data_IF_215185219989
#
_entry.id   IF_215185219989
#
_cell.length_a   1.000
_cell.length_b   1.000
_cell.length_c   1.000
_cell.angle_alpha   90.00
_cell.angle_beta   90.00
_cell.angle_gamma   90.00
#
_symmetry.space_group_name_H-M   'P 1'
#
loop_
_entity.id
_entity.type
_entity.pdbx_description
1 polymer ?
#
# COMPACT_ATOMS: atom_id res chain seq x y z
N UNK A 1 5.16 -19.35 44.36
CA UNK A 1 5.12 -17.83 44.01
C UNK A 1 4.93 -18.16 42.13
N UNK A 2 5.11 -19.40 41.62
CA UNK A 2 4.59 -19.89 39.92
C UNK A 2 3.04 -19.95 40.23
N UNK A 3 1.83 -20.11 40.78
CA UNK A 3 0.94 -20.37 40.84
C UNK A 3 -0.19 -18.80 40.49
N UNK A 4 0.67 -17.49 40.78
CA UNK A 4 -0.02 -16.20 40.78
C UNK A 4 0.48 -15.83 39.38
N UNK A 5 1.44 -16.14 39.12
CA UNK A 5 2.45 -15.71 37.71
C UNK A 5 1.17 -16.13 36.61
N UNK A 6 0.83 -17.56 36.81
CA UNK A 6 -0.18 -18.13 36.05
C UNK A 6 -1.55 -17.69 35.45
N UNK A 7 -2.42 -17.02 36.53
CA UNK A 7 -3.68 -16.36 36.76
C UNK A 7 -3.40 -14.96 36.05
N UNK A 8 -1.97 -14.65 35.94
CA UNK A 8 -2.20 -13.32 35.72
C UNK A 8 -1.62 -13.22 34.21
N UNK A 9 -0.71 -13.86 33.51
CA UNK A 9 -0.57 -14.42 32.22
C UNK A 9 -1.68 -15.26 31.78
N UNK A 10 -2.49 -15.63 32.06
CA UNK A 10 -4.01 -16.29 31.44
C UNK A 10 -4.88 -15.46 31.09
N UNK A 11 -4.92 -14.28 31.77
CA UNK A 11 -5.81 -13.33 31.89
C UNK A 11 -5.34 -12.25 30.78
N UNK A 12 -3.84 -11.91 30.67
CA UNK A 12 -3.50 -11.14 29.92
C UNK A 12 -3.50 -12.21 28.24
N UNK A 13 -3.34 -13.04 28.59
CA UNK A 13 -3.71 -13.96 26.69
C UNK A 13 -5.23 -13.89 26.63
N UNK A 14 -5.83 -13.55 27.18
CA UNK A 14 -7.47 -13.60 27.20
C UNK A 14 -7.78 -12.15 26.90
N UNK A 15 -7.26 -11.12 27.00
CA UNK A 15 -7.38 -10.36 26.28
C UNK A 15 -6.61 -9.56 25.21
N UNK A 16 -5.59 -10.30 25.48
CA UNK A 16 -4.72 -10.28 23.64
C UNK A 16 -5.58 -11.05 22.72
N UNK A 17 -6.29 -11.83 22.75
CA UNK A 17 -6.53 -12.63 22.11
C UNK A 17 -8.17 -11.97 21.52
N UNK A 18 -8.75 -11.60 22.34
CA UNK A 18 -10.22 -10.87 22.16
C UNK A 18 -10.05 -9.80 21.31
N UNK A 19 -9.04 -9.06 21.97
CA UNK A 19 -8.32 -7.36 21.11
C UNK A 19 -8.03 -7.71 19.54
N UNK A 20 -7.49 -9.35 19.27
CA UNK A 20 -6.84 -9.33 18.14
C UNK A 20 -7.88 -10.24 16.59
N UNK A 21 -8.67 -10.47 17.64
CA UNK A 21 -9.75 -11.20 17.08
C UNK A 21 -11.16 -10.26 17.03
N UNK A 22 -11.21 -9.03 17.20
CA UNK A 22 -12.25 -8.27 17.41
C UNK A 22 -11.76 -6.87 16.39
N UNK A 23 -10.52 -7.02 15.89
CA UNK A 23 -9.81 -5.78 15.15
C UNK A 23 -10.63 -6.55 13.60
N UNK A 24 -11.12 -5.00 12.65
CA UNK A 24 -11.80 -5.27 11.73
C UNK A 24 -10.67 -5.46 10.75
N UNK A 25 -10.27 -6.08 9.95
CA UNK A 25 -9.84 -6.43 9.04
C UNK A 25 -9.96 -5.52 7.97
N UNK A 26 -9.32 -5.01 7.90
CA UNK A 26 -8.96 -3.98 6.79
C UNK A 26 -8.89 -4.85 5.61
N UNK A 27 -9.66 -5.35 4.78
CA UNK A 27 -9.94 -5.84 3.54
C UNK A 27 -9.09 -4.56 2.42
N UNK A 28 -7.75 -4.70 1.58
CA UNK A 28 -7.83 -3.60 1.06
C UNK A 28 -8.75 -4.22 -0.51
N UNK A 29 -9.44 -3.43 -0.86
CA UNK A 29 -10.32 -4.07 -1.82
C UNK A 29 -9.25 -3.27 -2.85
N UNK A 30 -9.76 -3.67 -4.33
CA UNK A 30 -8.84 -2.86 -5.44
C UNK A 30 -9.56 -2.11 -5.90
N UNK A 31 -9.45 -0.89 -6.02
CA UNK A 31 -9.82 -0.04 -5.94
C UNK A 31 -9.97 0.89 -7.48
N UNK A 32 -11.18 0.35 -8.23
CA UNK A 32 -11.35 0.64 -9.85
C UNK A 32 -10.58 2.12 -9.75
N UNK A 33 -9.87 2.32 -10.60
CA UNK A 33 -9.50 3.22 -11.42
C UNK A 33 -10.24 4.53 -12.29
N UNK A 34 -10.36 5.36 -12.14
CA UNK A 34 -11.15 5.97 -12.86
C UNK A 34 -10.49 7.57 -12.77
N UNK A 35 -11.02 8.20 -14.23
CA UNK A 35 -9.90 9.11 -15.05
C UNK A 35 -10.51 10.50 -13.73
N UNK A 36 -11.88 10.05 -13.52
CA UNK A 36 -12.62 11.50 -12.49
C UNK A 36 -12.63 11.36 -10.84
N UNK A 37 -11.51 10.03 -10.57
CA UNK A 37 -11.41 9.92 -9.31
C UNK A 37 -11.09 11.69 -8.04
N UNK A 38 -10.49 12.48 -8.61
CA UNK A 38 -10.69 13.54 -7.97
C UNK A 38 -11.29 14.63 -8.14
N UNK A 39 -12.43 14.37 -9.44
CA UNK A 39 -12.85 15.31 -9.41
C UNK A 39 -14.30 16.06 -8.30
N UNK A 40 -14.46 15.62 -7.24
CA UNK A 40 -15.02 16.21 -6.27
C UNK A 40 -14.11 16.81 -4.80
N UNK A 41 -13.27 15.84 -4.78
CA UNK A 41 -12.36 16.21 -3.48
C UNK A 41 -11.26 17.29 -3.62
N UNK A 42 -10.59 16.97 -5.12
CA UNK A 42 -9.61 18.64 -5.58
C UNK A 42 -9.65 18.49 -7.63
N UNK A 43 -10.47 19.15 -7.66
CA UNK A 43 -10.81 19.37 -9.25
C UNK A 43 -9.59 19.70 -9.70
N UNK A 44 -8.73 20.56 -9.36
CA UNK A 44 -7.72 21.29 -9.63
C UNK A 44 -6.42 20.21 -9.66
N UNK A 45 -6.30 19.05 -9.50
CA UNK A 45 -4.85 18.09 -9.28
C UNK A 45 -4.47 18.77 -10.56
N UNK A 46 -5.20 17.40 -11.55
CA UNK A 46 -4.45 17.52 -12.64
C UNK A 46 -3.41 18.79 -13.34
N UNK A 47 -4.62 19.97 -13.00
CA UNK A 47 -3.78 21.25 -13.94
C UNK A 47 -2.53 21.93 -12.98
N UNK A 48 -2.64 21.57 -11.76
CA UNK A 48 -1.36 21.99 -10.75
C UNK A 48 -0.15 21.27 -10.89
N UNK A 49 -0.51 19.29 -11.47
CA UNK A 49 0.53 18.93 -11.61
C UNK A 49 1.15 18.82 -13.14
N UNK A 50 0.43 19.32 -13.99
CA UNK A 50 0.76 19.33 -14.86
C UNK A 50 1.48 20.94 -15.12
N UNK A 51 1.33 22.06 -14.63
CA UNK A 51 1.86 23.15 -14.29
C UNK A 51 3.57 22.60 -14.06
N UNK A 52 3.45 21.95 -12.84
CA UNK A 52 4.58 21.84 -12.08
C UNK A 52 5.57 20.93 -12.43
N UNK A 53 5.11 19.92 -13.56
CA UNK A 53 5.91 19.16 -14.62
C UNK A 53 6.62 20.03 -15.72
N UNK A 54 5.48 21.05 -16.26
CA UNK A 54 6.24 22.14 -16.97
C UNK A 54 7.45 22.83 -16.40
N UNK A 55 6.99 23.43 -15.79
CA UNK A 55 8.22 23.80 -15.05
C UNK A 55 9.10 23.08 -14.68
N UNK A 56 9.35 22.15 -14.47
CA UNK A 56 10.74 20.71 -14.04
C UNK A 56 11.17 20.52 -15.50
N UNK A 57 10.48 20.05 -16.63
CA UNK A 57 10.56 19.67 -18.30
C UNK A 57 11.52 21.20 -18.52
N UNK A 58 11.17 22.28 -18.79
CA UNK A 58 11.41 22.99 -18.82
C UNK A 58 12.75 23.65 -18.13
N UNK A 59 13.04 23.71 -16.64
CA UNK A 59 14.31 23.75 -16.25
C UNK A 59 15.19 22.46 -16.29
N UNK A 60 15.03 21.47 -16.81
CA UNK A 60 15.72 20.35 -17.64
C UNK A 60 15.21 19.09 -17.77
N UNK A 61 14.82 19.05 -19.48
CA UNK A 61 14.56 17.68 -20.00
C UNK A 61 14.55 16.46 -19.91
N UNK A 62 15.87 16.66 -18.69
CA UNK A 62 16.20 15.23 -18.04
C UNK A 62 15.04 14.73 -17.33
N UNK A 63 14.59 16.06 -16.87
CA UNK A 63 13.80 15.40 -15.73
C UNK A 63 12.48 14.85 -16.05
N UNK A 64 11.72 14.78 -17.17
CA UNK A 64 10.89 14.35 -17.78
C UNK A 64 11.21 12.51 -17.76
N UNK A 65 12.44 12.11 -18.23
CA UNK A 65 12.56 11.00 -18.51
C UNK A 65 13.14 10.36 -16.94
N UNK A 66 13.37 11.07 -15.71
CA UNK A 66 13.45 10.67 -14.65
C UNK A 66 12.67 10.10 -14.01
N UNK A 67 11.43 10.99 -13.80
CA UNK A 67 9.93 10.91 -13.28
C UNK A 67 9.41 9.64 -13.72
N UNK A 68 9.51 9.63 -15.33
CA UNK A 68 9.12 8.25 -15.93
C UNK A 68 9.51 7.32 -15.32
N UNK A 69 11.18 7.46 -15.42
CA UNK A 69 11.63 6.37 -14.46
C UNK A 69 11.42 5.96 -13.30
N UNK A 70 10.99 6.90 -12.55
CA UNK A 70 11.05 6.58 -11.05
C UNK A 70 9.35 5.95 -11.28
N UNK A 71 8.11 6.60 -11.78
CA UNK A 71 6.74 5.65 -12.03
C UNK A 71 7.23 4.29 -12.06
N UNK A 72 7.77 4.13 -13.28
CA UNK A 72 8.09 2.67 -13.56
C UNK A 72 8.76 1.96 -12.20
N UNK A 73 9.89 2.53 -12.11
CA UNK A 73 10.83 1.50 -10.78
C UNK A 73 9.68 1.35 -9.30
N UNK A 74 8.89 2.46 -8.93
CA UNK A 74 7.80 1.77 -8.01
C UNK A 74 6.93 1.09 -8.19
N UNK A 75 6.26 1.05 -9.52
CA UNK A 75 5.48 -0.58 -9.85
C UNK A 75 6.22 -1.08 -10.02
N UNK A 76 7.31 -1.50 -10.93
CA UNK A 76 7.74 -2.51 -10.66
C UNK A 76 8.75 -3.22 -9.40
N UNK A 77 8.69 -2.93 -8.20
CA UNK A 77 9.05 -3.17 -7.07
C UNK A 77 7.47 -3.75 -6.29
N UNK A 78 6.23 -2.85 -6.88
CA UNK A 78 5.08 -3.68 -6.08
C UNK A 78 4.92 -4.88 -6.96
N UNK A 79 5.31 -5.05 -8.02
CA UNK A 79 5.03 -6.15 -8.72
C UNK A 79 6.23 -7.07 -9.13
N UNK A 80 7.16 -7.13 -8.28
CA UNK A 80 8.42 -7.75 -7.59
C UNK A 80 7.60 -8.76 -6.15
N UNK A 81 6.80 -7.81 -5.18
CA UNK A 81 6.25 -8.16 -4.14
C UNK A 81 5.24 -9.05 -5.00
N UNK A 82 4.40 -8.56 -5.72
CA UNK A 82 3.04 -9.24 -5.85
C UNK A 82 3.19 -10.96 -6.45
N UNK A 83 4.62 -10.65 -7.26
CA UNK A 83 5.01 -12.07 -7.84
C UNK A 83 5.68 -12.90 -6.45
N UNK A 84 5.93 -12.47 -5.98
CA UNK A 84 6.37 -13.42 -4.52
C UNK A 84 5.65 -14.38 -3.92
N UNK A 85 4.39 -13.37 -3.82
CA UNK A 85 3.00 -13.52 -2.81
C UNK A 85 2.61 -14.73 -3.60
N UNK A 86 2.08 -14.52 -5.33
CA UNK A 86 1.71 -15.54 -5.86
C UNK A 86 2.47 -16.52 -6.27
N UNK A 87 3.76 -16.15 -5.86
CA UNK A 87 4.61 -17.71 -6.67
C UNK A 87 4.62 -18.62 -4.78
N UNK A 88 4.38 -18.20 -3.98
CA UNK A 88 3.79 -18.67 -2.55
C UNK A 88 2.77 -19.23 -2.80
N UNK A 89 1.52 -18.98 -3.29
CA UNK A 89 0.19 -19.59 -3.42
C UNK A 89 -0.04 -20.31 -4.56
N UNK A 90 0.88 -20.96 -5.97
CA UNK A 90 0.60 -21.69 -6.71
C UNK A 90 0.91 -22.90 -6.48
N UNK A 91 -0.29 -23.73 -6.28
CA UNK A 91 -0.27 -25.28 -6.24
C UNK A 91 0.98 -25.67 -7.13
N UNK A 92 2.05 -26.29 -6.77
CA UNK A 92 2.90 -27.13 -7.39
C UNK A 92 2.25 -28.55 -8.17
N UNK A 93 2.02 -27.92 -9.29
CA UNK A 93 1.47 -28.84 -10.08
C UNK A 93 2.45 -29.95 -10.26
N UNK A 94 1.54 -30.96 -10.13
CA UNK A 94 2.37 -32.63 -9.83
C UNK A 94 2.81 -32.87 -11.89
#
# INVERSE_FOLDING_TARGET
MEHFLHSKSFFVHLVLIFGFLGAPRMYASESSLTLHYYASTCPTVFNVVRKEMECAVTSDPRDAAFIVRLHFHDCFIQLRRFRRSNLATKPTRS
#
